data_IF_046008886832
#
_entry.id   IF_046008886832
#
_cell.length_a   1.000
_cell.length_b   1.000
_cell.length_c   1.000
_cell.angle_alpha   90.00
_cell.angle_beta   90.00
_cell.angle_gamma   90.00
#
_symmetry.space_group_name_H-M   'P 1'
#
loop_
_entity.id
_entity.type
_entity.pdbx_description
1 polymer ?
#
# COMPACT_ATOMS: atom_id res chain seq x y z
N UNK A 1 29.69 -10.31 -0.49
CA UNK A 1 29.20 -11.77 -0.27
C UNK A 1 27.89 -12.26 0.20
N UNK A 2 27.36 -11.71 1.45
CA UNK A 2 26.33 -11.22 2.41
C UNK A 2 25.77 -10.52 2.26
N UNK A 3 26.39 -9.06 2.28
CA UNK A 3 25.82 -7.71 1.92
C UNK A 3 25.28 -7.93 0.02
N UNK A 4 26.16 -8.24 -0.43
CA UNK A 4 26.01 -8.45 -1.84
C UNK A 4 25.26 -9.16 -2.53
N UNK A 5 24.94 -10.55 -2.43
CA UNK A 5 23.95 -11.74 -2.52
C UNK A 5 22.30 -11.47 -1.84
N UNK A 6 22.67 -11.65 -0.80
CA UNK A 6 21.45 -11.71 0.63
C UNK A 6 20.81 -10.43 0.11
N UNK A 7 20.92 -9.66 0.48
CA UNK A 7 20.88 -8.38 0.82
C UNK A 7 19.99 -7.47 -0.35
N UNK A 8 20.21 -7.71 -1.38
CA UNK A 8 19.89 -7.09 -2.63
C UNK A 8 18.50 -8.00 -3.10
N UNK A 9 18.43 -9.19 -2.74
CA UNK A 9 17.06 -9.96 -3.18
C UNK A 9 16.10 -8.91 -1.89
N UNK A 10 16.69 -9.47 -0.75
CA UNK A 10 15.85 -8.88 0.32
C UNK A 10 15.33 -7.63 -0.18
N UNK A 11 16.26 -6.22 -0.15
CA UNK A 11 15.61 -5.35 -0.56
C UNK A 11 14.39 -4.83 -1.11
N UNK A 12 14.90 -5.18 -2.47
CA UNK A 12 13.96 -5.45 -4.02
C UNK A 12 12.40 -5.93 -3.27
N UNK A 13 12.75 -7.46 -2.48
CA UNK A 13 11.53 -7.43 -2.33
C UNK A 13 10.49 -7.32 -1.14
N UNK A 14 11.19 -6.26 -0.39
CA UNK A 14 10.63 -5.66 0.48
C UNK A 14 9.79 -3.64 0.01
N UNK A 15 10.75 -3.64 -0.56
CA UNK A 15 10.31 -2.43 -0.86
C UNK A 15 10.68 -1.48 -2.19
N UNK A 16 11.01 -2.71 -3.52
CA UNK A 16 11.47 -2.66 -4.81
C UNK A 16 12.69 -1.44 -5.23
N UNK A 17 13.46 -1.28 -4.14
CA UNK A 17 14.92 -0.52 -3.86
C UNK A 17 15.95 -1.12 -3.71
N UNK A 18 17.45 -0.77 -4.26
CA UNK A 18 18.77 -1.38 -3.93
C UNK A 18 18.78 -1.43 -2.31
N UNK A 19 19.80 -1.95 -1.58
CA UNK A 19 20.19 -1.67 -0.80
C UNK A 19 20.80 -0.23 -0.27
N UNK A 20 21.26 0.41 -1.05
CA UNK A 20 22.47 1.55 -0.67
C UNK A 20 21.41 2.57 -0.83
N UNK A 21 19.92 2.43 -1.22
CA UNK A 21 19.15 3.19 -1.14
C UNK A 21 18.13 3.11 0.01
N UNK A 22 17.72 2.12 0.57
CA UNK A 22 17.18 1.43 1.31
C UNK A 22 17.46 1.43 3.42
N UNK A 23 16.47 2.19 3.61
CA UNK A 23 16.74 2.41 5.21
C UNK A 23 17.29 1.04 5.65
N UNK A 24 17.91 1.17 7.27
CA UNK A 24 18.59 -0.57 7.68
C UNK A 24 17.15 -0.65 8.38
N UNK A 25 16.65 0.25 9.28
CA UNK A 25 15.20 -0.34 9.77
C UNK A 25 14.33 -1.34 8.86
N UNK A 26 14.56 -0.79 7.60
CA UNK A 26 13.33 -2.20 6.98
C UNK A 26 13.71 -3.39 7.60
N UNK A 27 15.03 -3.40 6.95
CA UNK A 27 15.64 -5.06 7.33
C UNK A 27 15.68 -5.62 8.31
N UNK A 28 15.76 -4.66 9.42
CA UNK A 28 16.08 -5.10 10.63
C UNK A 28 14.46 -5.35 11.25
N UNK A 29 13.59 -4.83 11.49
CA UNK A 29 11.94 -5.45 11.02
C UNK A 29 11.74 -6.56 10.54
N UNK A 30 11.81 -6.61 9.10
CA UNK A 30 11.91 -8.05 8.35
C UNK A 30 12.96 -8.92 9.13
N UNK A 31 14.07 -8.67 9.24
CA UNK A 31 14.66 -10.03 10.15
C UNK A 31 13.97 -10.29 11.72
N UNK A 32 13.33 -9.55 12.24
CA UNK A 32 12.85 -9.69 13.22
C UNK A 32 11.34 -10.59 13.62
N UNK A 33 11.10 -11.20 12.23
CA UNK A 33 10.27 -12.37 12.04
C UNK A 33 10.86 -13.12 12.41
N UNK A 34 11.60 -13.49 11.70
CA UNK A 34 12.74 -14.98 11.65
C UNK A 34 12.86 -14.93 13.22
N UNK A 35 12.80 -14.25 14.30
CA UNK A 35 14.04 -13.88 15.45
C UNK A 35 12.38 -14.26 16.68
N UNK A 36 11.28 -14.12 16.26
CA UNK A 36 9.96 -14.18 17.23
C UNK A 36 9.28 -15.07 17.30
N UNK A 37 9.12 -15.40 15.57
CA UNK A 37 7.70 -16.35 15.90
C UNK A 37 8.17 -17.54 14.87
N UNK A 38 8.12 -19.01 15.61
CA UNK A 38 8.53 -19.93 14.85
C UNK A 38 7.89 -20.31 13.67
N UNK A 39 7.04 -19.66 12.72
CA UNK A 39 6.60 -19.57 11.72
C UNK A 39 6.45 -18.09 10.93
N UNK A 40 7.48 -17.14 11.75
CA UNK A 40 7.30 -15.87 11.18
C UNK A 40 7.72 -15.76 9.47
N UNK A 41 8.80 -16.34 9.49
CA UNK A 41 9.25 -16.50 7.99
C UNK A 41 8.16 -17.09 6.91
N UNK A 42 7.34 -18.47 7.61
CA UNK A 42 6.28 -19.06 6.75
C UNK A 42 5.40 -18.24 5.39
N UNK A 43 5.76 -18.21 4.21
CA UNK A 43 5.26 -17.65 3.42
C UNK A 43 3.76 -18.54 3.03
N UNK A 44 2.89 -17.37 2.32
CA UNK A 44 1.59 -18.00 1.66
C UNK A 44 1.01 -17.41 0.94
N UNK A 45 0.71 -18.00 -0.06
CA UNK A 45 -0.26 -17.59 -1.07
C UNK A 45 -2.04 -17.70 -0.96
N UNK A 46 -2.50 -16.53 -1.59
CA UNK A 46 -4.10 -16.24 -1.74
C UNK A 46 -4.47 -17.27 -2.83
N UNK A 47 -5.46 -18.10 -2.16
CA UNK A 47 -6.28 -19.25 -3.19
C UNK A 47 -7.03 -18.21 -4.84
N UNK A 48 -6.74 -17.60 -4.77
CA UNK A 48 -7.45 -16.69 -5.74
C UNK A 48 -7.26 -15.00 -5.69
N UNK A 49 -7.71 -14.42 -6.78
CA UNK A 49 -7.85 -13.01 -6.60
C UNK A 49 -7.99 -11.62 -5.47
N UNK A 50 -7.54 -11.07 -5.03
CA UNK A 50 -7.55 -10.24 -3.77
C UNK A 50 -9.02 -9.88 -3.95
N UNK A 51 -9.25 -9.26 -4.74
CA UNK A 51 -10.77 -8.73 -4.49
C UNK A 51 -11.81 -9.34 -4.25
N UNK A 52 -12.23 -10.64 -4.94
CA UNK A 52 -12.92 -11.51 -4.36
C UNK A 52 -13.04 -12.44 -3.40
N UNK A 53 -11.36 -12.49 -2.65
CA UNK A 53 -11.11 -13.36 -1.92
C UNK A 53 -11.30 -13.11 -0.66
N UNK A 54 -10.72 -11.45 -0.81
CA UNK A 54 -10.42 -11.21 0.48
C UNK A 54 -10.89 -9.47 0.97
N UNK A 55 -11.12 -8.71 -0.24
CA UNK A 55 -11.78 -7.71 -0.19
C UNK A 55 -13.48 -7.75 -0.27
N UNK A 56 -13.72 -8.62 -0.49
CA UNK A 56 -15.42 -9.27 -0.62
C UNK A 56 -15.79 -9.54 0.47
N UNK A 57 -15.14 -10.54 1.23
CA UNK A 57 -15.87 -10.64 2.88
C UNK A 57 -15.26 -9.49 3.64
N UNK A 58 -14.63 -8.83 3.50
CA UNK A 58 -14.52 -7.61 4.39
C UNK A 58 -15.77 -6.39 4.14
N UNK A 59 -15.96 -6.33 2.95
CA UNK A 59 -17.32 -5.17 2.47
C UNK A 59 -18.71 -6.03 2.77
N UNK A 60 -18.87 -7.18 2.57
CA UNK A 60 -20.17 -7.96 3.05
C UNK A 60 -20.33 -7.84 4.91
N UNK A 61 -19.15 -8.19 5.32
CA UNK A 61 -19.05 -7.97 7.03
C UNK A 61 -19.34 -6.14 7.54
N UNK A 62 -19.09 -5.28 6.46
CA UNK A 62 -19.07 -3.77 7.17
C UNK A 62 -20.40 -4.08 6.62
N UNK A 63 -21.00 -4.06 5.45
CA UNK A 63 -22.55 -4.14 4.94
C UNK A 63 -23.60 -4.93 6.44
N UNK A 64 -23.37 -5.99 6.68
CA UNK A 64 -24.13 -6.04 7.70
C UNK A 64 -24.12 -5.66 8.62
N UNK A 65 -23.42 -5.14 9.34
CA UNK A 65 -23.25 -3.96 10.11
C UNK A 65 -23.54 -2.63 9.79
N UNK A 66 -24.27 -2.59 8.85
CA UNK A 66 -25.26 -0.94 8.48
C UNK A 66 -23.95 -0.27 7.54
N UNK A 67 -22.52 -0.89 7.37
CA UNK A 67 -21.38 0.27 6.52
C UNK A 67 -22.05 0.17 5.54
N UNK A 68 -21.31 1.26 4.84
CA UNK A 68 -21.66 1.52 3.64
C UNK A 68 -20.33 1.82 2.48
N UNK A 69 -20.59 1.18 1.43
CA UNK A 69 -19.03 0.65 0.39
C UNK A 69 -19.27 0.95 -0.97
N UNK A 70 -18.99 2.46 -1.55
CA UNK A 70 -19.29 3.11 -2.26
C UNK A 70 -18.02 2.92 -3.35
N UNK A 71 -18.30 2.14 -4.88
CA UNK A 71 -17.08 2.64 -5.78
C UNK A 71 -17.57 3.26 -6.49
N UNK A 72 -16.16 3.60 -7.26
CA UNK A 72 -15.94 4.77 -8.33
C UNK A 72 -16.44 6.12 -7.83
N UNK A 73 -16.14 6.60 -6.53
CA UNK A 73 -16.69 7.63 -5.41
C UNK A 73 -14.78 8.15 -5.65
N UNK A 74 -14.55 8.98 -6.76
CA UNK A 74 -13.34 9.34 -6.43
C UNK A 74 -13.45 11.17 -5.60
N UNK A 75 -13.07 11.20 -4.55
CA UNK A 75 -12.81 12.50 -3.80
C UNK A 75 -11.88 13.39 -4.51
N UNK A 76 -12.48 14.42 -4.75
CA UNK A 76 -11.76 15.56 -5.98
C UNK A 76 -11.22 16.93 -4.49
N UNK A 77 -11.87 16.69 -3.77
CA UNK A 77 -11.36 18.03 -3.12
C UNK A 77 -11.81 17.78 -1.30
N UNK A 78 -11.03 18.35 -0.21
CA UNK A 78 -11.22 18.59 1.05
C UNK A 78 -11.67 19.72 1.28
N UNK A 79 -12.91 20.01 1.63
CA UNK A 79 -13.74 21.56 1.85
C UNK A 79 -13.40 21.64 3.24
N UNK A 80 -13.27 22.60 3.68
CA UNK A 80 -12.72 23.29 4.78
C UNK A 80 -13.67 24.28 5.06
N UNK A 81 -14.36 24.14 6.65
CA UNK A 81 -15.29 25.11 7.75
C UNK A 81 -13.81 26.52 7.59
N UNK A 82 -14.75 27.70 8.09
CA UNK A 82 -14.26 28.78 8.42
C UNK A 82 -12.55 28.61 9.55
N UNK A 83 -13.37 27.49 10.68
CA UNK A 83 -12.32 26.78 11.34
C UNK A 83 -11.48 26.44 11.35
N UNK A 84 -11.37 26.34 10.03
CA UNK A 84 -10.17 24.81 9.45
C UNK A 84 -10.35 23.40 9.52
N UNK A 85 -11.61 23.05 10.15
CA UNK A 85 -11.85 21.71 10.34
C UNK A 85 -12.39 21.15 8.67
N UNK A 86 -12.88 19.78 8.81
CA UNK A 86 -13.41 19.59 7.46
C UNK A 86 -15.07 19.41 7.64
N UNK A 87 -15.39 19.96 6.29
CA UNK A 87 -16.94 20.59 5.87
C UNK A 87 -17.22 19.60 5.39
N UNK A 88 -16.67 18.76 4.44
CA UNK A 88 -17.30 18.10 3.66
C UNK A 88 -15.89 17.27 2.50
N UNK A 89 -16.66 15.66 1.54
CA UNK A 89 -15.58 15.88 0.64
C UNK A 89 -16.38 15.81 -0.32
N UNK A 90 -15.93 16.45 -1.15
CA UNK A 90 -16.55 16.88 -2.37
C UNK A 90 -15.81 15.85 -3.65
N UNK A 91 -16.94 15.00 -4.40
CA UNK A 91 -16.51 13.72 -5.19
C UNK A 91 -16.24 14.62 -6.37
N UNK A 92 -15.38 13.59 -7.52
CA UNK A 92 -15.58 13.94 -8.85
C UNK A 92 -16.87 14.32 -9.56
N UNK A 93 -17.94 13.75 -9.15
CA UNK A 93 -19.09 14.01 -9.80
C UNK A 93 -19.53 14.97 -9.33
N UNK A 94 -19.19 16.05 -8.09
CA UNK A 94 -19.89 17.27 -7.63
C UNK A 94 -20.88 17.05 -6.43
N UNK A 95 -20.87 15.66 -6.14
CA UNK A 95 -21.61 15.17 -4.59
C UNK A 95 -20.54 15.91 -3.92
N UNK A 96 -21.29 15.67 -2.49
CA UNK A 96 -20.97 16.19 -1.27
C UNK A 96 -20.94 15.35 -0.47
N UNK A 97 -20.41 14.70 -0.11
CA UNK A 97 -20.50 13.44 1.25
C UNK A 97 -19.80 14.25 3.16
N UNK A 98 -20.81 14.47 3.89
CA UNK A 98 -20.74 14.40 4.89
C UNK A 98 -20.72 13.76 6.28
N UNK A 99 -19.90 13.59 6.88
CA UNK A 99 -20.06 12.96 8.28
C UNK A 99 -19.33 13.66 9.38
N UNK A 100 -19.78 12.81 10.72
CA UNK A 100 -19.30 13.35 11.96
C UNK A 100 -17.41 13.19 12.30
N UNK A 101 -17.06 12.42 11.46
CA UNK A 101 -15.08 12.02 10.83
C UNK A 101 -14.86 11.78 9.73
N UNK A 102 -14.20 12.52 9.42
CA UNK A 102 -13.39 12.23 8.00
C UNK A 102 -11.58 10.99 8.30
N UNK A 103 -11.65 10.14 7.48
CA UNK A 103 -10.55 9.64 7.41
C UNK A 103 -9.63 9.18 5.95
N UNK A 104 -8.40 9.59 5.89
CA UNK A 104 -8.39 9.27 4.55
C UNK A 104 -7.19 8.36 4.53
N UNK A 105 -7.66 7.25 3.54
CA UNK A 105 -6.93 5.54 3.63
C UNK A 105 -6.33 5.91 2.16
N UNK A 106 -6.39 6.48 1.76
CA UNK A 106 -5.66 6.55 -0.11
C UNK A 106 -3.97 6.50 0.02
N UNK A 107 -3.08 6.53 -0.83
CA UNK A 107 -1.68 6.67 -0.97
C UNK A 107 -1.39 7.97 -0.27
N UNK A 108 0.06 8.02 0.06
CA UNK A 108 0.30 9.61 0.45
C UNK A 108 0.55 10.68 -0.43
N UNK A 109 1.12 10.03 -2.07
CA UNK A 109 1.00 10.89 -3.14
C UNK A 109 -0.30 11.77 -3.23
N UNK A 110 -1.56 11.39 -3.34
CA UNK A 110 -2.70 11.27 -3.35
C UNK A 110 -2.93 12.13 -2.23
N UNK A 111 -2.75 12.09 -1.81
CA UNK A 111 -3.11 12.89 0.08
C UNK A 111 -2.83 14.34 -0.26
N UNK A 112 -1.17 14.06 -0.60
CA UNK A 112 -0.35 15.53 -0.81
C UNK A 112 -0.83 16.50 -1.74
N UNK A 113 -1.70 15.95 -2.75
CA UNK A 113 -2.28 16.34 -4.07
C UNK A 113 -3.67 17.61 -3.53
N UNK A 114 -4.67 16.96 -2.72
CA UNK A 114 -5.62 16.94 -1.80
C UNK A 114 -5.50 17.89 -0.59
N UNK A 115 -4.30 18.17 0.32
CA UNK A 115 -4.47 18.55 1.24
C UNK A 115 -4.70 20.04 1.02
N UNK A 116 -6.06 20.75 1.94
CA UNK A 116 -5.89 22.00 2.26
C UNK A 116 -5.02 23.11 2.14
N UNK A 117 -4.75 24.30 1.45
CA UNK A 117 -3.82 25.33 1.78
C UNK A 117 -3.54 25.61 2.88
N UNK A 118 -4.82 25.60 3.84
CA UNK A 118 -4.36 26.10 5.22
C UNK A 118 -3.45 24.91 6.03
N UNK A 119 -3.92 23.86 5.98
CA UNK A 119 -2.89 22.68 6.23
C UNK A 119 -1.46 22.53 6.16
N UNK A 120 -1.14 23.28 4.91
CA UNK A 120 0.14 22.70 4.26
C UNK A 120 1.42 22.93 5.09
N UNK A 121 1.35 24.28 5.76
CA UNK A 121 2.49 24.61 6.93
C UNK A 121 2.28 23.54 8.07
N UNK A 122 1.32 23.26 8.47
CA UNK A 122 0.84 22.59 9.33
C UNK A 122 2.40 21.72 9.90
N UNK A 123 2.71 21.49 10.31
CA UNK A 123 4.37 20.72 10.57
C UNK A 123 4.47 19.16 10.64
N UNK A 124 3.14 18.51 10.96
CA UNK A 124 2.29 16.94 10.55
C UNK A 124 2.29 17.22 9.04
N UNK A 125 1.39 17.91 8.31
CA UNK A 125 1.46 17.48 6.77
C UNK A 125 2.45 17.94 6.08
N UNK A 126 3.53 19.04 6.20
CA UNK A 126 4.84 18.68 6.10
C UNK A 126 5.00 18.14 5.72
N UNK A 127 5.33 17.31 6.94
CA UNK A 127 6.77 16.15 6.88
C UNK A 127 6.63 15.36 5.96
N UNK A 128 4.95 15.10 5.14
CA UNK A 128 4.89 14.02 4.37
C UNK A 128 5.58 14.14 3.04
N UNK A 129 6.40 15.49 2.62
CA UNK A 129 7.16 16.05 1.66
C UNK A 129 8.15 14.94 1.46
N UNK A 130 8.37 14.17 2.50
CA UNK A 130 9.66 13.17 2.51
C UNK A 130 9.02 12.15 1.72
N UNK A 131 7.59 11.49 1.84
CA UNK A 131 7.62 10.68 1.98
C UNK A 131 7.08 10.20 0.14
N UNK A 132 7.21 9.73 -0.72
CA UNK A 132 7.31 9.34 -1.89
C UNK A 132 7.52 8.04 -2.34
N UNK A 133 6.26 7.63 -3.50
CA UNK A 133 6.19 6.17 -3.90
C UNK A 133 7.24 6.14 -4.65
N UNK A 134 7.58 4.73 -4.66
CA UNK A 134 8.49 4.06 -5.48
C UNK A 134 7.88 3.64 -6.85
N UNK A 135 8.15 3.44 -7.51
CA UNK A 135 7.70 2.71 -9.10
C UNK A 135 7.98 1.47 -8.93
N UNK A 136 6.62 0.34 -9.61
CA UNK A 136 6.91 -0.95 -9.58
C UNK A 136 6.02 -1.28 -10.78
N UNK A 137 6.90 -2.26 -11.55
CA UNK A 137 6.11 -3.02 -12.47
C UNK A 137 5.91 -4.61 -11.94
N UNK A 138 4.21 -4.74 -12.68
CA UNK A 138 4.54 -6.42 -12.35
C UNK A 138 3.88 -7.52 -13.21
N UNK A 139 4.42 -8.21 -13.79
CA UNK A 139 4.37 -8.53 -15.41
C UNK A 139 3.80 -10.53 -15.01
N UNK A 140 2.76 -10.24 -16.27
CA UNK A 140 2.09 -11.73 -16.25
C UNK A 140 2.56 -12.09 -17.88
N UNK A 141 2.97 -13.58 -17.35
CA UNK A 141 3.43 -14.33 -18.79
C UNK A 141 2.68 -15.33 -18.84
N UNK A 142 1.36 -16.02 -19.63
CA UNK A 142 1.18 -17.37 -20.09
C UNK A 142 1.87 -17.51 -21.20
N UNK A 143 2.53 -19.14 -20.90
CA UNK A 143 3.40 -19.76 -21.93
C UNK A 143 2.17 -21.08 -23.18
N UNK A 144 2.44 -21.48 -24.16
CA UNK A 144 1.60 -22.53 -24.98
C UNK A 144 1.89 -23.83 -24.03
N UNK A 145 2.73 -24.05 -23.23
CA UNK A 145 3.00 -24.86 -22.71
C UNK A 145 2.94 -25.00 -20.82
N UNK A 146 3.08 -25.85 -20.39
CA UNK A 146 3.22 -26.13 -18.94
C UNK A 146 4.70 -26.40 -18.68
N UNK A 147 5.34 -25.50 -18.07
CA UNK A 147 6.74 -25.43 -17.62
C UNK A 147 7.24 -27.08 -16.77
N UNK A 148 8.33 -27.67 -17.31
CA UNK A 148 8.44 -29.05 -16.57
C UNK A 148 8.68 -28.83 -14.89
N UNK A 149 9.87 -27.35 -15.36
CA UNK A 149 11.00 -27.29 -13.88
C UNK A 149 10.29 -26.07 -13.11
N UNK A 150 8.99 -26.27 -12.22
CA UNK A 150 8.39 -24.92 -11.59
C UNK A 150 8.60 -25.41 -10.49
N UNK A 151 7.99 -24.60 -9.28
CA UNK A 151 8.22 -25.15 -7.88
C UNK A 151 6.77 -23.86 -7.54
N UNK A 152 5.96 -25.10 -6.46
CA UNK A 152 4.73 -24.35 -5.68
C UNK A 152 5.85 -23.33 -4.60
N UNK A 153 6.12 -22.28 -4.75
CA UNK A 153 6.97 -21.16 -4.11
C UNK A 153 7.13 -20.20 -4.50
N UNK A 154 7.51 -19.20 -4.02
CA UNK A 154 7.74 -17.53 -4.33
C UNK A 154 9.52 -18.08 -4.57
N UNK A 155 9.97 -17.60 -6.08
CA UNK A 155 11.47 -17.62 -6.04
C UNK A 155 12.33 -16.36 -6.01
N UNK A 156 13.55 -16.03 -5.56
CA UNK A 156 14.03 -14.60 -5.77
C UNK A 156 15.05 -14.91 -7.02
N UNK A 157 14.75 -14.64 -7.90
CA UNK A 157 15.50 -14.62 -8.75
C UNK A 157 16.96 -14.06 -8.76
N UNK A 158 17.81 -12.97 -8.01
CA UNK A 158 18.66 -12.65 -7.75
C UNK A 158 19.18 -11.45 -8.92
N UNK A 159 17.90 -10.98 -9.59
CA UNK A 159 18.58 -10.28 -11.11
C UNK A 159 19.27 -8.99 -10.29
N UNK A 160 20.37 -8.59 -11.08
CA UNK A 160 20.72 -7.22 -10.63
C UNK A 160 20.10 -6.16 -10.96
N UNK A 161 19.14 -6.33 -12.12
CA UNK A 161 18.11 -5.44 -12.31
C UNK A 161 16.87 -4.66 -11.29
#
# INVERSE_FOLDING_TARGET
RVTDEVFIAMSKALNFINPDELSMQCILIALNRFLQEKHGSKMAFLDGNPPERLCMPIVEHIQSLGGQVHLNSRIQKIELNNDGTVKQFILTNGDAIEGDAYVFAGPVDILKLLIPKDWKEVPYFKKLEKLVGVPVINVHIWFDRKLKNTYDHLLFSRSPL
#
